data_IF_068762515002
#
_entry.id   IF_068762515002
#
_cell.length_a   1.000
_cell.length_b   1.000
_cell.length_c   1.000
_cell.angle_alpha   90.00
_cell.angle_beta   90.00
_cell.angle_gamma   90.00
#
_symmetry.space_group_name_H-M   'P 1'
#
loop_
_entity.id
_entity.type
_entity.pdbx_description
1 polymer ?
#
# COMPACT_ATOMS: atom_id res chain seq x y z
N UNK A 1 -48.71 -37.69 -40.53
CA UNK A 1 -48.06 -36.57 -40.98
C UNK A 1 -47.87 -35.88 -39.29
N UNK A 2 -46.51 -36.15 -39.00
CA UNK A 2 -46.21 -35.75 -37.70
C UNK A 2 -45.07 -34.51 -37.56
N UNK A 3 -45.95 -33.53 -37.19
CA UNK A 3 -45.27 -31.65 -36.37
C UNK A 3 -44.42 -32.14 -35.46
N UNK A 4 -42.92 -32.27 -35.84
CA UNK A 4 -42.04 -31.91 -34.80
C UNK A 4 -42.09 -30.51 -34.05
N UNK A 5 -42.15 -30.32 -33.10
CA UNK A 5 -42.29 -29.57 -31.65
C UNK A 5 -40.52 -28.77 -31.66
N UNK A 6 -40.49 -27.42 -32.35
CA UNK A 6 -39.20 -26.91 -32.37
C UNK A 6 -39.10 -26.52 -31.04
N UNK A 7 -40.04 -26.64 -30.02
CA UNK A 7 -39.83 -25.60 -28.73
C UNK A 7 -38.62 -25.79 -28.28
N UNK A 8 -38.01 -27.26 -28.03
CA UNK A 8 -37.15 -27.68 -26.83
C UNK A 8 -35.66 -27.25 -26.80
N UNK A 9 -35.38 -26.78 -27.79
CA UNK A 9 -33.86 -26.93 -28.17
C UNK A 9 -33.29 -25.57 -28.01
N UNK A 10 -34.37 -24.57 -27.75
CA UNK A 10 -33.94 -23.24 -27.56
C UNK A 10 -33.62 -23.05 -26.00
N UNK A 11 -33.99 -23.74 -24.93
CA UNK A 11 -34.70 -23.55 -23.52
C UNK A 11 -33.16 -24.07 -23.00
N UNK A 12 -32.62 -25.27 -23.50
CA UNK A 12 -31.70 -25.86 -23.27
C UNK A 12 -30.12 -25.19 -23.12
N UNK A 13 -30.20 -24.36 -24.72
CA UNK A 13 -28.76 -23.55 -25.07
C UNK A 13 -28.65 -22.35 -24.18
N UNK A 14 -29.81 -21.69 -23.59
CA UNK A 14 -29.62 -20.65 -23.08
C UNK A 14 -29.32 -21.32 -21.52
N UNK A 15 -29.82 -22.15 -20.88
CA UNK A 15 -29.34 -22.85 -19.47
C UNK A 15 -28.05 -23.37 -19.23
N UNK A 16 -27.41 -23.59 -20.51
CA UNK A 16 -25.83 -23.72 -20.59
C UNK A 16 -25.24 -22.67 -20.39
N UNK A 17 -25.85 -21.85 -21.74
CA UNK A 17 -24.61 -20.30 -21.16
C UNK A 17 -24.88 -19.83 -19.72
N UNK A 18 -26.40 -19.59 -19.39
CA UNK A 18 -25.68 -18.81 -18.20
C UNK A 18 -25.26 -19.92 -16.88
N UNK A 19 -24.80 -21.33 -17.35
CA UNK A 19 -24.11 -22.56 -16.21
C UNK A 19 -22.50 -21.55 -16.69
N UNK A 20 -22.14 -21.29 -17.66
CA UNK A 20 -20.91 -21.06 -17.88
C UNK A 20 -20.36 -19.38 -17.86
N UNK A 21 -21.64 -18.70 -17.33
CA UNK A 21 -21.45 -17.23 -16.87
C UNK A 21 -20.92 -17.54 -15.33
N UNK A 22 -21.35 -18.23 -14.59
CA UNK A 22 -21.26 -18.50 -13.13
C UNK A 22 -20.23 -19.10 -12.76
N UNK A 23 -19.35 -19.32 -13.79
CA UNK A 23 -17.87 -20.13 -13.48
C UNK A 23 -16.88 -19.23 -13.52
N UNK A 24 -17.19 -18.06 -14.39
CA UNK A 24 -15.99 -17.28 -14.40
C UNK A 24 -16.13 -16.15 -13.73
N UNK A 25 -17.06 -16.31 -12.73
CA UNK A 25 -16.82 -14.64 -11.30
C UNK A 25 -15.93 -15.01 -10.33
N UNK A 26 -15.02 -15.88 -10.29
CA UNK A 26 -13.80 -16.15 -9.00
C UNK A 26 -12.61 -15.78 -9.21
N UNK A 27 -12.12 -15.06 -10.43
CA UNK A 27 -10.66 -14.88 -11.14
C UNK A 27 -10.71 -13.11 -10.45
N UNK A 28 -11.74 -12.23 -10.16
CA UNK A 28 -11.53 -10.69 -9.69
C UNK A 28 -11.28 -10.51 -8.81
N UNK A 29 -11.46 -11.47 -7.47
CA UNK A 29 -10.71 -11.15 -6.20
C UNK A 29 -9.25 -11.75 -6.75
N UNK A 30 -8.62 -9.84 -6.70
CA UNK A 30 -6.98 -9.82 -6.67
C UNK A 30 -6.28 -10.90 -5.33
N UNK A 31 -4.58 -10.69 -5.52
CA UNK A 31 -4.18 -11.60 -4.65
C UNK A 31 -4.73 -11.18 -3.49
N UNK A 32 -4.67 -12.19 -2.52
CA UNK A 32 -5.51 -12.10 -1.00
C UNK A 32 -4.42 -11.37 -0.62
N UNK A 33 -4.92 -10.39 0.49
CA UNK A 33 -4.09 -9.85 1.47
C UNK A 33 -2.66 -10.28 2.24
N UNK A 34 -1.47 -9.70 1.80
CA UNK A 34 -0.25 -10.60 2.53
C UNK A 34 -0.75 -10.49 3.94
N UNK A 35 -0.15 -12.23 4.24
CA UNK A 35 -0.54 -12.60 6.21
C UNK A 35 -0.03 -11.46 6.78
N UNK A 36 -0.50 -11.25 8.33
CA UNK A 36 0.37 -10.41 9.35
C UNK A 36 1.88 -10.89 9.73
N UNK A 37 2.94 -9.91 9.63
CA UNK A 37 3.92 -10.45 9.94
C UNK A 37 4.91 -9.38 10.70
N UNK A 38 5.35 -10.30 11.51
CA UNK A 38 6.00 -9.58 13.25
C UNK A 38 6.64 -7.93 12.85
N UNK A 39 7.41 -8.88 11.87
CA UNK A 39 9.06 -7.69 11.53
C UNK A 39 8.43 -6.32 10.48
N UNK A 40 7.25 -6.56 9.65
CA UNK A 40 6.81 -5.22 9.06
C UNK A 40 5.84 -4.78 9.48
N UNK A 41 5.20 -5.04 10.83
CA UNK A 41 4.50 -4.19 12.09
C UNK A 41 5.31 -4.20 12.83
N UNK A 42 6.57 -4.39 13.26
CA UNK A 42 7.62 -3.58 13.96
C UNK A 42 8.05 -2.48 13.39
N UNK A 43 8.41 -2.70 12.41
CA UNK A 43 9.16 -1.67 11.27
C UNK A 43 8.31 -0.04 10.83
N UNK A 44 6.99 -0.59 10.48
CA UNK A 44 5.70 0.66 10.63
C UNK A 44 5.62 1.35 11.75
N UNK A 45 6.05 0.48 13.23
CA UNK A 45 5.80 1.22 14.11
C UNK A 45 7.31 2.18 14.30
N UNK A 46 8.08 1.91 13.81
CA UNK A 46 9.61 2.38 13.96
C UNK A 46 9.14 3.31 13.10
N UNK A 47 8.93 3.36 11.81
CA UNK A 47 8.70 4.66 10.95
C UNK A 47 7.43 5.52 11.84
N UNK A 48 6.29 5.37 12.51
CA UNK A 48 5.71 6.30 13.10
C UNK A 48 6.60 7.06 14.40
N UNK A 49 7.67 6.43 15.05
CA UNK A 49 8.23 7.15 16.05
C UNK A 49 9.24 7.65 15.19
N UNK A 50 9.68 7.70 14.25
CA UNK A 50 10.83 8.67 13.53
C UNK A 50 10.04 9.71 12.91
N UNK A 51 9.15 9.47 12.20
CA UNK A 51 7.82 10.96 11.71
C UNK A 51 7.86 11.47 13.10
N UNK A 52 7.01 10.85 14.48
CA UNK A 52 6.81 11.52 15.41
C UNK A 52 7.94 12.56 16.11
N UNK A 53 8.87 12.14 16.09
CA UNK A 53 10.14 12.41 16.88
C UNK A 53 10.83 13.54 15.46
N UNK A 54 10.40 13.60 14.71
CA UNK A 54 11.26 14.50 13.86
C UNK A 54 11.29 16.33 14.38
N UNK A 55 12.45 16.55 14.31
CA UNK A 55 12.86 17.63 14.53
C UNK A 55 13.26 19.17 13.59
N UNK A 56 12.04 20.31 13.38
CA UNK A 56 12.45 20.70 12.65
C UNK A 56 13.45 21.91 12.99
N UNK A 57 13.99 21.87 13.76
CA UNK A 57 15.29 22.61 14.51
C UNK A 57 16.75 21.82 13.99
N UNK A 58 16.45 20.46 13.99
CA UNK A 58 17.46 20.03 13.96
C UNK A 58 18.22 19.74 12.90
N UNK A 59 18.73 18.86 12.33
CA UNK A 59 19.39 18.06 11.16
C UNK A 59 18.65 17.57 10.21
N UNK A 60 17.85 18.70 9.60
CA UNK A 60 16.71 17.15 8.41
C UNK A 60 17.63 16.96 7.80
N UNK A 61 18.74 16.71 6.88
CA UNK A 61 19.56 15.60 5.94
C UNK A 61 19.88 14.64 6.93
N UNK A 62 20.01 14.48 8.04
CA UNK A 62 20.38 13.21 8.72
C UNK A 62 19.30 12.61 9.23
N UNK A 63 17.70 13.44 9.76
CA UNK A 63 16.70 12.44 9.76
C UNK A 63 15.86 11.84 8.58
N UNK A 64 16.54 12.97 7.77
CA UNK A 64 15.67 12.39 6.32
C UNK A 64 16.39 11.41 5.93
N UNK A 65 17.60 11.16 5.78
CA UNK A 65 18.57 10.00 6.19
C UNK A 65 18.02 8.87 6.41
N UNK A 66 17.66 8.85 7.85
CA UNK A 66 17.64 7.98 8.41
C UNK A 66 15.72 7.23 8.15
N UNK A 67 15.43 8.44 8.02
CA UNK A 67 13.92 7.95 7.32
C UNK A 67 14.03 6.69 6.30
N UNK A 68 14.37 7.54 5.14
CA UNK A 68 14.72 7.20 4.06
C UNK A 68 15.17 5.64 3.95
N UNK A 69 16.46 4.89 4.91
CA UNK A 69 17.16 3.69 5.18
C UNK A 69 15.55 2.74 5.77
N UNK A 70 14.72 3.49 6.44
CA UNK A 70 13.95 2.54 7.13
C UNK A 70 12.89 2.05 6.33
N UNK A 71 12.65 3.04 5.22
CA UNK A 71 11.57 2.93 4.44
C UNK A 71 12.28 1.99 2.94
N UNK A 72 13.53 2.02 2.76
CA UNK A 72 14.30 1.44 2.09
C UNK A 72 14.29 -0.35 2.69
N UNK A 73 14.42 -0.32 3.84
CA UNK A 73 14.18 -1.73 4.21
C UNK A 73 13.27 -2.70 4.50
N UNK A 74 12.27 -1.82 4.87
CA UNK A 74 10.66 -1.82 4.54
C UNK A 74 10.62 -2.73 3.45
N UNK A 75 10.75 -1.46 1.98
CA UNK A 75 10.86 -2.28 1.25
C UNK A 75 11.43 -3.33 0.75
N UNK A 76 12.49 -3.81 0.83
CA UNK A 76 13.62 -5.03 0.92
C UNK A 76 12.87 -5.96 1.07
N UNK A 77 12.17 -5.92 2.39
CA UNK A 77 11.79 -6.80 3.56
C UNK A 77 10.57 -7.42 2.83
N UNK A 78 9.78 -6.21 2.37
CA UNK A 78 8.31 -6.85 1.50
C UNK A 78 8.66 -7.56 0.47
N UNK A 79 9.35 -7.30 -0.28
CA UNK A 79 10.04 -7.91 -1.47
C UNK A 79 10.56 -9.45 -1.21
N UNK A 80 11.28 -9.46 -0.42
CA UNK A 80 11.77 -10.84 0.15
C UNK A 80 10.80 -11.82 0.66
N UNK A 81 9.83 -11.39 1.41
CA UNK A 81 8.54 -12.00 1.58
C UNK A 81 7.44 -12.29 0.30
N UNK A 82 7.89 -11.47 -0.60
CA UNK A 82 6.29 -11.81 -1.67
C UNK A 82 5.58 -10.77 -1.46
N UNK A 83 5.56 -9.45 -0.71
CA UNK A 83 4.09 -8.96 -0.38
C UNK A 83 4.32 -7.70 -0.69
N UNK A 84 4.16 -7.71 -2.28
CA UNK A 84 4.07 -6.45 -3.20
C UNK A 84 3.21 -5.31 -2.27
N UNK A 85 2.24 -5.86 -2.00
CA UNK A 85 0.75 -4.92 -1.89
C UNK A 85 1.47 -4.02 -0.27
N UNK A 86 1.85 -4.96 0.29
CA UNK A 86 2.64 -4.22 1.82
C UNK A 86 3.85 -2.89 1.37
N UNK A 87 4.48 -3.53 0.15
CA UNK A 87 5.56 -2.55 -0.48
C UNK A 87 5.14 -1.03 -0.79
N UNK A 88 4.10 -1.13 -1.53
CA UNK A 88 3.17 -0.06 -1.77
C UNK A 88 2.40 0.81 -0.95
N UNK A 89 2.42 0.49 0.00
CA UNK A 89 2.22 1.70 1.40
C UNK A 89 3.29 2.55 1.95
N UNK A 90 4.48 2.52 1.02
CA UNK A 90 5.22 3.38 1.88
C UNK A 90 5.75 4.51 0.71
N UNK A 91 5.18 4.11 -0.20
CA UNK A 91 5.19 4.73 -1.99
C UNK A 91 5.00 6.50 -1.52
N UNK A 92 3.75 6.65 -1.17
CA UNK A 92 3.75 8.13 -0.77
C UNK A 92 4.44 8.78 0.43
N UNK A 93 4.94 8.51 1.45
CA UNK A 93 5.79 8.39 2.31
C UNK A 93 7.00 8.85 1.68
N UNK A 94 7.51 7.94 0.79
CA UNK A 94 9.10 7.94 -0.30
C UNK A 94 8.82 9.51 -0.72
N UNK A 95 7.82 9.41 -1.46
CA UNK A 95 7.73 10.65 -2.55
C UNK A 95 7.70 12.02 -1.47
N UNK A 96 6.87 11.75 -0.47
CA UNK A 96 7.21 12.93 0.48
C UNK A 96 9.03 13.20 1.12
N UNK A 97 9.45 11.99 1.42
CA UNK A 97 10.39 12.34 2.37
C UNK A 97 11.37 12.69 1.23
N UNK A 98 10.99 12.42 -0.15
CA UNK A 98 11.81 12.56 -1.52
C UNK A 98 12.13 14.12 -1.89
N UNK A 99 10.81 14.98 -1.87
CA UNK A 99 10.70 16.14 -2.12
C UNK A 99 10.43 16.94 -0.53
N UNK A 100 10.66 16.54 0.40
CA UNK A 100 11.34 17.03 1.83
C UNK A 100 12.60 17.69 1.56
N UNK A 101 13.57 16.07 1.24
CA UNK A 101 14.93 16.49 1.16
C UNK A 101 15.97 16.79 -0.37
N UNK A 102 14.84 17.10 -1.26
CA UNK A 102 15.40 17.80 -2.20
C UNK A 102 14.84 19.80 -2.27
N UNK A 103 13.54 19.69 -1.30
CA UNK A 103 13.72 21.14 -1.00
C UNK A 103 14.46 21.56 0.58
N UNK A 104 15.38 20.79 0.91
CA UNK A 104 16.28 21.07 2.12
C UNK A 104 17.66 21.22 1.60
N UNK A 105 17.90 20.26 0.26
CA UNK A 105 19.04 20.63 -0.29
C UNK A 105 19.28 22.13 -1.28
N UNK A 106 18.21 22.56 -1.49
CA UNK A 106 17.86 23.82 -2.53
C UNK A 106 18.30 25.02 -1.32
N UNK A 107 18.34 24.91 0.13
CA UNK A 107 18.72 25.85 1.18
C UNK A 107 17.73 26.45 2.25
N UNK A 108 17.46 26.76 3.27
CA UNK A 108 16.57 26.58 4.63
C UNK A 108 15.12 26.69 4.23
N UNK A 109 14.92 25.71 4.67
CA UNK A 109 13.10 25.54 5.11
C UNK A 109 12.58 26.25 5.81
N UNK A 110 11.64 26.63 5.79
CA UNK A 110 10.59 27.78 6.83
C UNK A 110 10.07 26.69 7.76
N UNK A 111 10.03 27.03 9.04
CA UNK A 111 9.08 26.36 10.30
C UNK A 111 8.21 25.89 9.61
N UNK A 112 7.11 26.18 8.51
CA UNK A 112 6.00 26.25 8.16
C UNK A 112 5.75 24.68 7.20
N UNK A 113 6.70 24.73 6.31
CA UNK A 113 7.23 23.81 5.51
C UNK A 113 7.91 23.20 6.37
N UNK A 114 8.04 22.77 7.30
CA UNK A 114 8.64 21.81 7.87
C UNK A 114 7.49 20.89 8.73
N UNK A 115 6.44 22.11 9.16
CA UNK A 115 5.78 21.36 10.33
C UNK A 115 4.57 20.54 9.61
N UNK A 116 4.42 20.87 7.71
CA UNK A 116 3.19 20.70 7.27
C UNK A 116 3.73 18.95 6.51
N UNK A 117 5.27 19.08 6.60
CA UNK A 117 6.19 18.00 6.08
C UNK A 117 5.97 17.22 7.27
N UNK A 118 6.58 16.99 8.19
CA UNK A 118 6.26 16.75 9.69
C UNK A 118 4.52 15.74 10.09
N UNK A 119 3.57 16.69 9.93
CA UNK A 119 2.39 16.14 9.86
C UNK A 119 1.97 15.26 8.93
N UNK A 120 2.84 15.39 7.80
CA UNK A 120 2.01 14.57 6.17
C UNK A 120 2.46 13.41 6.69
N UNK A 121 3.69 13.06 7.03
CA UNK A 121 4.58 11.82 7.20
C UNK A 121 4.46 11.16 8.49
N UNK A 122 3.83 12.01 9.57
CA UNK A 122 2.91 11.11 10.66
C UNK A 122 1.34 10.56 10.27
N UNK A 123 0.96 11.73 9.49
CA UNK A 123 -0.52 10.55 8.74
C UNK A 123 -0.41 9.53 7.95
N UNK A 124 1.10 9.69 7.40
CA UNK A 124 1.43 8.62 6.22
C UNK A 124 1.90 7.21 6.92
N UNK A 125 2.68 7.57 7.90
CA UNK A 125 3.38 6.24 8.57
C UNK A 125 2.07 5.70 9.74
N UNK A 126 1.06 6.82 9.84
CA UNK A 126 -0.27 6.23 10.79
C UNK A 126 -1.26 5.11 10.02
N UNK A 127 -1.01 5.38 8.37
CA UNK A 127 -1.97 4.93 7.79
C UNK A 127 -1.32 3.06 6.98
N UNK A 128 0.09 3.31 6.50
CA UNK A 128 0.56 2.22 7.06
C UNK A 128 0.91 1.44 8.02
N UNK A 129 0.97 1.92 9.07
CA UNK A 129 0.98 0.87 10.35
C UNK A 129 -0.39 0.17 10.89
N UNK A 130 -1.32 1.13 10.39
CA UNK A 130 -2.86 0.27 10.86
C UNK A 130 -2.87 -0.32 9.68
N UNK A 131 -3.11 0.01 8.34
CA UNK A 131 -2.67 -1.29 7.48
C UNK A 131 -2.16 -2.37 7.75
N UNK A 132 -0.70 -2.18 8.07
CA UNK A 132 -0.03 -3.61 7.90
C UNK A 132 0.00 -4.26 9.13
N UNK A 133 -0.34 -3.60 10.56
CA UNK A 133 -1.19 -3.96 11.88
C UNK A 133 -2.44 -4.74 11.94
N UNK A 134 -3.37 -4.47 11.19
CA UNK A 134 -4.71 -4.80 10.80
C UNK A 134 -5.19 -5.62 9.86
N UNK A 135 -3.82 -6.72 9.72
CA UNK A 135 -4.00 -8.41 8.70
C UNK A 135 -3.85 -9.05 9.54
N UNK A 136 -4.66 -9.61 9.79
CA UNK A 136 -4.88 -10.95 10.79
C UNK A 136 -4.89 -12.37 9.74
#
# INVERSE_FOLDING_TARGET
MAKLNKAGATKMKLASLLLVLTLTGCSVLGPWPSKWDVNQAKVTTDLRQTAANFDCKGNLTEQLTVLNLQLQWFDLYAESKSTKDVAKLTDTMKATAKEFAERSNKGPVSPLYCDLKKKLMIQQADIIAKTVQGRF
#
